data_IF_835484921889
#
_entry.id   IF_835484921889
#
_cell.length_a   1.000
_cell.length_b   1.000
_cell.length_c   1.000
_cell.angle_alpha   90.00
_cell.angle_beta   90.00
_cell.angle_gamma   90.00
#
_symmetry.space_group_name_H-M   'P 1'
#
loop_
_entity.id
_entity.type
_entity.pdbx_description
1 polymer ?
#
# COMPACT_ATOMS: atom_id res chain seq x y z
N UNK A 1 20.23 30.32 -7.49
CA UNK A 1 20.12 29.74 -8.37
C UNK A 1 19.48 28.41 -7.67
N UNK A 2 18.08 27.87 -7.55
CA UNK A 2 17.39 26.57 -6.98
C UNK A 2 18.25 25.55 -7.59
N UNK A 3 19.52 24.76 -7.00
CA UNK A 3 20.09 23.46 -7.83
C UNK A 3 18.90 22.82 -8.00
N UNK A 4 19.36 22.18 -9.55
CA UNK A 4 18.59 20.96 -10.34
C UNK A 4 17.87 19.72 -9.23
N UNK A 5 18.88 19.08 -8.44
CA UNK A 5 18.66 18.06 -7.82
C UNK A 5 17.26 18.17 -6.23
N UNK A 6 17.27 19.85 -6.27
CA UNK A 6 16.21 19.93 -5.17
C UNK A 6 14.87 20.29 -5.91
N UNK A 7 14.89 20.61 -7.32
CA UNK A 7 13.73 21.00 -7.75
C UNK A 7 12.81 19.58 -8.19
N UNK A 8 13.96 18.47 -8.36
CA UNK A 8 13.76 16.90 -8.62
C UNK A 8 12.57 16.44 -7.07
N UNK A 9 13.90 16.53 -6.10
CA UNK A 9 13.16 16.21 -4.94
C UNK A 9 11.84 16.35 -4.64
N UNK A 10 11.81 18.06 -5.04
CA UNK A 10 10.55 18.15 -4.74
C UNK A 10 9.26 18.31 -5.36
N UNK A 11 9.41 17.70 -6.60
CA UNK A 11 8.53 17.05 -7.97
C UNK A 11 8.32 15.89 -7.57
N UNK A 12 9.23 14.85 -6.84
CA UNK A 12 8.90 13.52 -6.08
C UNK A 12 8.01 13.59 -5.06
N UNK A 13 8.34 14.46 -4.14
CA UNK A 13 7.56 14.59 -3.10
C UNK A 13 5.78 14.62 -3.27
N UNK A 14 5.66 16.02 -4.08
CA UNK A 14 4.80 16.57 -4.60
C UNK A 14 3.81 15.56 -5.00
N UNK A 15 4.30 15.19 -6.12
CA UNK A 15 4.34 13.53 -6.94
C UNK A 15 3.34 12.55 -5.89
N UNK A 16 3.89 12.42 -5.06
CA UNK A 16 3.73 11.42 -3.55
C UNK A 16 2.71 12.06 -2.67
N UNK A 17 2.74 13.43 -2.54
CA UNK A 17 1.70 13.65 -1.81
C UNK A 17 0.19 14.38 -2.22
N UNK A 18 0.53 14.42 -3.80
CA UNK A 18 -0.49 13.99 -4.65
C UNK A 18 -1.62 12.89 -4.38
N UNK A 19 -0.46 12.15 -4.77
CA UNK A 19 -1.07 10.51 -4.85
C UNK A 19 -1.47 9.79 -3.54
N UNK A 20 -1.04 10.62 -2.66
CA UNK A 20 -1.59 10.27 -0.90
C UNK A 20 -2.76 10.91 -0.92
N UNK A 21 -2.70 12.20 -1.06
CA UNK A 21 -4.20 13.21 -1.14
C UNK A 21 -5.21 12.60 -2.01
N UNK A 22 -5.12 12.17 -3.09
CA UNK A 22 -5.86 11.09 -4.08
C UNK A 22 -6.52 10.15 -3.31
N UNK A 23 -5.64 9.38 -2.92
CA UNK A 23 -5.82 7.71 -2.08
C UNK A 23 -7.05 8.34 -1.03
N UNK A 24 -7.12 9.31 -0.12
CA UNK A 24 -7.71 9.49 1.03
C UNK A 24 -9.07 10.19 0.59
N UNK A 25 -8.65 10.88 -0.53
CA UNK A 25 -10.16 11.42 -1.10
C UNK A 25 -11.09 10.73 -1.80
N UNK A 26 -10.59 9.75 -2.24
CA UNK A 26 -11.11 8.32 -3.34
C UNK A 26 -11.76 7.43 -1.93
N UNK A 27 -10.69 7.17 -0.98
CA UNK A 27 -11.09 6.17 -0.05
C UNK A 27 -12.73 5.91 0.45
N UNK A 28 -13.59 7.12 0.76
CA UNK A 28 -14.78 6.53 1.49
C UNK A 28 -15.73 5.83 -0.12
N UNK A 29 -15.38 6.32 -1.25
CA UNK A 29 -16.00 5.71 -2.24
C UNK A 29 -15.89 4.53 -2.63
N UNK A 30 -14.92 3.94 -2.03
CA UNK A 30 -14.44 2.39 -2.22
C UNK A 30 -15.25 1.45 -1.23
N UNK A 31 -15.76 1.45 -0.56
CA UNK A 31 -16.77 0.95 0.39
C UNK A 31 -17.66 0.80 -0.27
N UNK A 32 -18.59 -0.44 0.18
CA UNK A 32 -19.68 -1.24 -0.43
C UNK A 32 -21.03 -0.25 0.01
N UNK A 33 -22.08 -0.29 -1.06
CA UNK A 33 -23.11 1.07 -1.07
C UNK A 33 -24.11 0.73 0.61
N UNK A 34 -23.63 -0.33 1.57
CA UNK A 34 -24.62 -0.02 1.85
C UNK A 34 -23.46 -0.16 3.73
N UNK A 35 -22.76 0.32 3.45
CA UNK A 35 -21.35 1.07 4.53
C UNK A 35 -20.51 2.32 4.11
N UNK A 36 -20.77 3.04 5.08
CA UNK A 36 -20.44 4.62 4.68
C UNK A 36 -19.53 4.79 6.43
N UNK A 37 -18.17 5.25 5.87
CA UNK A 37 -17.56 5.36 6.58
C UNK A 37 -16.84 4.17 8.01
N UNK A 38 -16.94 2.75 7.84
CA UNK A 38 -17.04 1.69 8.32
C UNK A 38 -18.76 1.62 9.20
N UNK A 39 -19.45 2.42 9.11
CA UNK A 39 -20.79 1.92 9.87
C UNK A 39 -21.94 1.62 8.37
N UNK A 40 -22.46 0.82 8.98
CA UNK A 40 -24.04 0.05 8.13
C UNK A 40 -25.17 1.30 8.23
N UNK A 41 -25.73 1.73 6.75
CA UNK A 41 -26.06 2.49 6.73
C UNK A 41 -27.77 1.77 5.63
N UNK A 42 -28.29 2.17 5.32
CA UNK A 42 -28.92 2.14 3.89
C UNK A 42 -29.11 2.87 3.12
N UNK A 43 -28.84 2.14 1.97
CA UNK A 43 -27.73 2.60 0.65
C UNK A 43 -28.18 4.17 0.08
N UNK A 44 -29.45 4.01 0.42
CA UNK A 44 -29.33 5.62 -0.08
C UNK A 44 -28.78 6.62 0.77
N UNK A 45 -28.77 6.57 1.63
CA UNK A 45 -28.25 7.49 2.28
C UNK A 45 -26.96 7.92 1.91
N UNK A 46 -26.28 7.60 1.05
CA UNK A 46 -24.68 7.90 0.49
C UNK A 46 -25.72 9.38 -0.31
N UNK A 47 -26.71 9.44 -1.06
CA UNK A 47 -27.13 10.30 -1.76
C UNK A 47 -27.50 11.68 -0.78
N UNK A 48 -27.72 11.31 0.61
CA UNK A 48 -28.50 12.07 1.30
C UNK A 48 -27.30 13.78 1.75
N UNK A 49 -28.47 14.75 2.16
CA UNK A 49 -27.23 15.96 2.02
C UNK A 49 -26.29 15.61 3.14
N UNK A 50 -26.79 15.16 4.30
CA UNK A 50 -25.73 14.78 5.71
C UNK A 50 -24.81 13.85 5.37
N UNK A 51 -25.00 13.05 4.17
CA UNK A 51 -23.78 12.53 4.13
C UNK A 51 -23.11 13.12 3.08
N UNK A 52 -23.30 14.07 2.47
CA UNK A 52 -22.48 14.89 1.48
C UNK A 52 -21.86 16.05 2.47
N UNK A 53 -22.44 16.10 3.18
CA UNK A 53 -21.30 17.07 4.96
C UNK A 53 -20.65 16.01 5.92
N UNK A 54 -21.03 14.83 6.06
CA UNK A 54 -20.04 13.80 6.27
C UNK A 54 -18.24 13.98 5.64
N UNK A 55 -19.30 13.89 4.53
CA UNK A 55 -17.87 13.56 3.31
C UNK A 55 -16.88 14.90 2.52
N UNK A 56 -17.83 15.96 3.41
CA UNK A 56 -16.85 17.29 2.73
C UNK A 56 -16.20 17.71 3.86
N UNK A 57 -16.54 17.19 5.29
CA UNK A 57 -15.95 17.75 6.08
C UNK A 57 -14.56 16.68 6.43
N UNK A 58 -14.64 15.30 6.00
CA UNK A 58 -13.48 14.50 5.99
C UNK A 58 -12.33 14.89 4.91
N UNK A 59 -12.39 14.94 3.69
CA UNK A 59 -12.48 15.46 2.62
C UNK A 59 -11.42 16.68 2.67
N UNK A 60 -11.82 17.68 3.69
CA UNK A 60 -11.30 18.95 3.82
C UNK A 60 -10.31 18.53 4.66
N UNK A 61 -10.55 17.90 6.07
CA UNK A 61 -9.60 17.55 7.17
C UNK A 61 -8.70 16.65 6.36
N UNK A 62 -8.95 15.64 5.41
CA UNK A 62 -7.96 14.80 5.20
C UNK A 62 -6.66 15.43 4.20
N UNK A 63 -7.19 16.47 2.99
CA UNK A 63 -6.46 17.21 2.41
C UNK A 63 -5.49 18.31 3.43
N UNK A 64 -6.32 18.81 4.13
CA UNK A 64 -5.43 19.80 5.22
C UNK A 64 -4.07 19.05 5.63
N UNK A 65 -4.20 17.28 6.43
CA UNK A 65 -3.50 16.62 6.82
C UNK A 65 -2.53 16.60 6.32
N UNK A 66 -3.03 16.15 4.44
CA UNK A 66 -1.44 15.98 3.42
C UNK A 66 -1.20 17.09 3.04
N UNK A 67 -1.81 18.41 3.33
CA UNK A 67 -1.26 19.66 3.04
C UNK A 67 0.28 19.60 4.20
N UNK A 68 -0.18 19.51 5.64
CA UNK A 68 0.51 19.79 6.45
C UNK A 68 1.96 19.09 6.18
N UNK A 69 1.67 17.43 6.21
CA UNK A 69 2.73 16.34 5.94
C UNK A 69 3.63 17.25 4.64
N UNK A 70 3.09 17.50 3.61
CA UNK A 70 3.94 17.93 2.48
C UNK A 70 4.69 18.73 3.03
N UNK A 71 4.27 20.27 3.87
CA UNK A 71 5.11 21.17 3.96
C UNK A 71 6.16 20.86 5.25
N UNK A 72 5.95 19.94 5.97
CA UNK A 72 6.82 19.52 6.91
C UNK A 72 7.87 18.79 6.34
N UNK A 73 7.49 18.05 4.96
CA UNK A 73 9.00 17.18 4.56
C UNK A 73 9.16 17.94 3.33
N UNK A 74 8.51 19.48 2.92
CA UNK A 74 9.51 20.40 2.27
C UNK A 74 10.41 21.68 3.30
N UNK A 75 9.65 21.54 4.04
CA UNK A 75 10.98 22.31 5.33
C UNK A 75 11.87 21.40 5.81
N UNK A 76 11.41 19.89 6.18
CA UNK A 76 13.04 19.31 6.57
C UNK A 76 14.10 19.30 5.05
N UNK A 77 13.84 19.00 3.95
CA UNK A 77 14.61 18.98 2.64
C UNK A 77 14.92 20.50 2.66
N UNK A 78 14.36 21.85 2.52
CA UNK A 78 14.69 22.89 2.49
C UNK A 78 16.09 23.45 3.43
N UNK A 79 15.79 22.77 4.56
CA UNK A 79 16.92 23.25 5.99
C UNK A 79 17.49 22.06 6.51
N UNK A 80 17.63 20.72 5.49
CA UNK A 80 18.93 19.96 5.66
C UNK A 80 18.50 19.27 7.32
N UNK A 81 17.20 19.30 7.64
CA UNK A 81 16.87 18.56 8.99
C UNK A 81 16.04 17.70 8.58
N UNK A 82 16.76 16.21 9.09
CA UNK A 82 16.01 14.86 8.80
C UNK A 82 15.01 14.74 10.16
N UNK A 83 14.71 15.29 10.88
CA UNK A 83 13.89 15.12 11.94
C UNK A 83 12.34 15.54 11.19
N UNK A 84 12.31 16.93 10.02
CA UNK A 84 11.67 17.24 10.24
C UNK A 84 10.94 16.14 9.16
N UNK A 85 11.74 15.81 8.14
CA UNK A 85 11.12 14.83 6.83
C UNK A 85 10.99 13.99 7.38
N UNK A 86 11.19 12.91 8.56
CA UNK A 86 10.53 11.62 9.58
C UNK A 86 9.03 12.10 10.16
N UNK A 87 8.97 13.38 10.73
CA UNK A 87 7.81 13.48 11.19
C UNK A 87 6.82 14.28 9.83
N UNK A 88 7.07 14.88 8.97
CA UNK A 88 6.11 15.02 7.81
C UNK A 88 5.63 13.40 7.46
N UNK A 89 6.43 12.82 7.25
CA UNK A 89 6.27 11.33 6.64
C UNK A 89 5.36 10.68 7.12
N UNK A 90 5.34 10.56 8.63
CA UNK A 90 4.62 10.03 10.16
C UNK A 90 3.42 11.05 9.95
N UNK A 91 3.36 12.11 9.78
CA UNK A 91 2.35 12.51 9.22
C UNK A 91 1.53 12.60 8.30
N UNK A 92 2.05 12.81 7.39
CA UNK A 92 1.17 12.08 6.00
C UNK A 92 0.92 10.67 6.15
N UNK A 93 1.16 9.60 6.83
CA UNK A 93 0.31 8.31 6.57
C UNK A 93 -0.41 8.32 7.50
N UNK A 94 -0.26 9.06 9.19
CA UNK A 94 -1.22 8.67 10.03
C UNK A 94 -2.49 9.37 10.31
N UNK A 95 -1.96 10.80 9.84
CA UNK A 95 -2.77 12.30 10.48
C UNK A 95 -4.12 12.17 9.86
N UNK A 96 -4.35 11.73 8.69
CA UNK A 96 -5.30 11.53 7.65
C UNK A 96 -6.44 10.49 8.79
N UNK A 97 -6.06 9.50 9.13
CA UNK A 97 -6.62 8.32 9.98
C UNK A 97 -7.54 8.97 10.59
N UNK A 98 -7.41 10.07 11.40
CA UNK A 98 -7.97 10.91 12.13
C UNK A 98 -9.34 11.55 12.00
N UNK A 99 -9.09 12.27 10.24
CA UNK A 99 -10.34 12.39 9.57
C UNK A 99 -11.47 11.47 9.47
N UNK A 100 -10.76 10.16 9.22
CA UNK A 100 -11.56 9.04 8.62
C UNK A 100 -12.20 8.42 10.40
N UNK A 101 -11.23 8.77 11.50
CA UNK A 101 -12.32 8.38 13.05
C UNK A 101 -13.25 9.19 13.01
N UNK A 102 -12.93 10.43 12.95
CA UNK A 102 -14.07 11.56 12.87
C UNK A 102 -15.25 11.12 12.45
N UNK A 103 -14.92 11.43 10.94
CA UNK A 103 -15.88 10.67 9.77
C UNK A 103 -17.26 9.64 10.61
N UNK A 104 -16.56 8.22 10.87
CA UNK A 104 -16.85 6.98 11.24
C UNK A 104 -18.07 7.86 12.44
N UNK A 105 -17.16 8.49 13.33
CA UNK A 105 -17.61 8.84 14.52
C UNK A 105 -19.30 9.78 14.31
N UNK A 106 -19.44 10.64 13.20
CA UNK A 106 -20.53 11.17 12.69
C UNK A 106 -21.38 10.32 11.94
N UNK A 107 -20.86 9.16 11.14
CA UNK A 107 -21.71 8.44 10.66
C UNK A 107 -22.51 7.35 11.32
N UNK A 108 -22.12 7.00 12.86
CA UNK A 108 -22.88 6.21 13.63
C UNK A 108 -24.09 6.74 14.06
N UNK A 109 -24.12 8.09 13.98
CA UNK A 109 -25.86 8.67 14.07
C UNK A 109 -27.24 8.37 12.88
N UNK A 110 -26.27 7.56 12.22
CA UNK A 110 -27.16 7.00 10.95
C UNK A 110 -27.00 5.75 10.61
N UNK A 111 -26.30 5.30 12.11
CA UNK A 111 -26.30 3.82 11.74
C UNK A 111 -27.86 2.93 11.41
N UNK A 112 -27.86 1.94 10.76
CA UNK A 112 -29.28 1.04 11.28
C UNK A 112 -28.84 -0.71 11.41
N UNK A 113 -29.94 -1.07 11.92
CA UNK A 113 -29.68 -2.38 12.65
C UNK A 113 -29.16 -3.35 11.29
N UNK A 114 -27.46 -4.41 11.44
CA UNK A 114 -27.80 -5.23 10.99
C UNK A 114 -28.46 -6.74 10.78
N UNK A 115 -28.76 -6.66 9.80
CA UNK A 115 -29.37 -8.19 9.89
C UNK A 115 -28.72 -9.14 10.87
N UNK A 116 -28.84 -9.95 11.85
CA UNK A 116 -28.04 -11.04 12.37
C UNK A 116 -28.05 -12.21 11.22
N UNK A 117 -28.87 -12.96 10.40
CA UNK A 117 -28.55 -13.86 9.62
C UNK A 117 -27.80 -13.45 8.51
N UNK A 118 -26.35 -14.39 8.70
CA UNK A 118 -25.30 -14.38 7.86
C UNK A 118 -25.59 -15.24 6.58
N UNK A 119 -25.70 -14.97 5.70
CA UNK A 119 -25.65 -16.15 4.16
C UNK A 119 -24.31 -16.54 3.63
N UNK A 120 -23.89 -17.21 3.58
CA UNK A 120 -22.52 -17.55 3.19
C UNK A 120 -22.36 -18.78 2.04
N UNK A 121 -21.97 -18.11 1.39
CA UNK A 121 -21.83 -19.28 -0.16
C UNK A 121 -20.94 -20.19 0.17
N UNK A 122 -21.14 -21.72 0.06
CA UNK A 122 -20.40 -22.81 0.00
C UNK A 122 -19.82 -23.03 -1.28
N UNK A 123 -20.08 -22.05 -2.24
CA UNK A 123 -18.93 -22.54 -3.44
C UNK A 123 -17.49 -22.71 -3.12
N UNK A 124 -16.96 -23.43 -3.64
CA UNK A 124 -15.23 -23.66 -3.57
C UNK A 124 -14.43 -22.79 -3.97
N UNK A 125 -13.75 -21.85 -3.47
CA UNK A 125 -12.40 -20.83 -3.89
C UNK A 125 -11.39 -21.52 -4.33
N UNK A 126 -11.19 -21.00 -5.40
CA UNK A 126 -9.71 -21.18 -6.04
C UNK A 126 -8.78 -20.34 -5.50
N UNK A 127 -7.92 -21.34 -5.45
CA UNK A 127 -6.36 -20.81 -4.70
C UNK A 127 -5.40 -20.88 -6.07
N UNK A 128 -5.62 -20.82 -7.08
CA UNK A 128 -4.80 -20.64 -8.12
C UNK A 128 -4.37 -19.51 -7.98
N UNK A 129 -3.01 -18.72 -8.13
CA UNK A 129 -2.49 -17.26 -8.55
C UNK A 129 -3.38 -16.77 -9.68
N UNK A 130 -3.59 -15.60 -9.81
CA UNK A 130 -4.01 -14.85 -11.07
C UNK A 130 -2.51 -14.96 -11.75
N UNK A 131 -3.25 -15.63 -13.15
CA UNK A 131 -2.64 -15.47 -14.33
C UNK A 131 -1.27 -16.47 -14.57
N UNK A 132 -1.77 -17.18 -13.02
CA UNK A 132 -0.76 -18.37 -13.62
C UNK A 132 0.41 -18.37 -13.05
N UNK A 133 1.36 -19.75 -13.06
CA UNK A 133 2.77 -19.67 -12.93
C UNK A 133 3.85 -18.78 -14.24
N UNK A 134 3.35 -18.37 -14.95
CA UNK A 134 4.11 -17.72 -16.01
C UNK A 134 4.14 -16.23 -15.56
N UNK A 135 3.00 -15.96 -14.71
CA UNK A 135 3.17 -14.27 -14.25
C UNK A 135 3.98 -14.09 -13.38
N UNK A 136 3.28 -15.40 -12.54
CA UNK A 136 4.68 -15.39 -10.95
C UNK A 136 6.33 -15.49 -11.57
N UNK A 137 6.74 -15.90 -12.32
CA UNK A 137 8.28 -15.93 -12.73
C UNK A 137 8.59 -14.65 -13.62
N UNK A 138 7.60 -13.89 -14.36
CA UNK A 138 7.63 -12.39 -14.83
C UNK A 138 8.99 -11.34 -13.74
N UNK A 139 8.42 -11.29 -12.97
CA UNK A 139 9.45 -10.46 -11.89
C UNK A 139 10.74 -10.50 -11.65
N UNK A 140 10.83 -12.46 -11.27
CA UNK A 140 12.33 -12.93 -11.23
C UNK A 140 13.36 -12.66 -12.82
N UNK A 141 12.43 -12.99 -13.55
CA UNK A 141 12.73 -12.65 -14.62
C UNK A 141 13.26 -11.74 -15.25
N UNK A 142 13.22 -10.38 -14.84
CA UNK A 142 13.11 -9.33 -15.08
C UNK A 142 14.84 -9.34 -14.29
N UNK A 143 14.80 -9.65 -12.78
CA UNK A 143 15.82 -9.53 -12.25
C UNK A 143 16.67 -9.99 -13.02
N UNK A 144 16.62 -11.88 -13.02
CA UNK A 144 17.65 -12.71 -13.99
C UNK A 144 18.36 -12.05 -14.90
N UNK A 145 17.42 -11.36 -15.73
CA UNK A 145 17.76 -10.77 -17.41
C UNK A 145 19.02 -9.44 -17.20
N UNK A 146 18.50 -8.88 -16.05
CA UNK A 146 19.39 -7.50 -15.58
C UNK A 146 20.73 -8.12 -14.96
N UNK A 147 20.58 -8.82 -14.62
CA UNK A 147 21.56 -9.77 -13.56
C UNK A 147 22.72 -9.85 -14.65
N UNK A 148 22.26 -11.08 -15.49
CA UNK A 148 23.00 -11.75 -16.70
C UNK A 148 23.57 -10.13 -17.53
N UNK A 149 22.79 -9.44 -17.52
CA UNK A 149 23.14 -8.17 -18.48
C UNK A 149 24.78 -7.21 -17.57
N UNK A 150 24.60 -6.91 -15.94
CA UNK A 150 25.62 -7.00 -15.49
C UNK A 150 26.58 -7.44 -15.61
N UNK A 151 26.59 -8.61 -15.31
CA UNK A 151 27.82 -9.54 -15.68
C UNK A 151 28.32 -9.82 -17.00
N UNK A 152 27.49 -9.70 -18.19
CA UNK A 152 28.30 -9.38 -19.14
C UNK A 152 28.79 -8.52 -19.55
N UNK A 153 28.60 -7.29 -18.80
CA UNK A 153 29.11 -6.24 -18.94
C UNK A 153 29.73 -5.74 -17.97
N UNK A 154 30.50 -6.78 -17.07
CA UNK A 154 30.96 -6.49 -15.56
C UNK A 154 32.35 -5.44 -16.27
N UNK A 155 33.12 -5.53 -17.12
CA UNK A 155 34.23 -5.07 -17.13
C UNK A 155 34.03 -3.39 -17.65
N UNK A 156 32.74 -2.84 -17.71
CA UNK A 156 32.28 -1.59 -18.25
C UNK A 156 31.84 -0.94 -16.87
N UNK A 157 31.94 -1.57 -15.95
CA UNK A 157 31.07 -1.23 -14.58
C UNK A 157 32.46 -0.69 -14.16
N UNK A 158 32.72 1.03 -13.30
CA UNK A 158 33.16 1.60 -12.73
C UNK A 158 33.68 1.06 -11.81
N UNK A 159 35.23 0.88 -11.16
CA UNK A 159 35.59 0.29 -9.90
C UNK A 159 34.81 0.80 -8.51
N UNK A 160 34.55 2.41 -9.03
CA UNK A 160 34.02 2.78 -7.33
C UNK A 160 32.61 3.64 -8.72
N UNK A 161 31.18 3.19 -8.23
CA UNK A 161 30.52 4.46 -8.45
C UNK A 161 29.39 4.56 -7.26
N UNK A 162 28.21 5.56 -8.01
CA UNK A 162 27.48 6.11 -6.84
C UNK A 162 26.31 5.37 -6.37
N UNK A 163 25.90 5.39 -5.58
CA UNK A 163 24.75 4.61 -5.31
C UNK A 163 23.51 5.46 -3.97
N UNK A 164 24.34 6.33 -3.80
CA UNK A 164 23.41 7.14 -2.67
C UNK A 164 23.27 8.90 -2.89
N UNK A 165 22.95 9.23 -3.65
CA UNK A 165 22.67 11.14 -3.84
C UNK A 165 22.15 11.65 -2.21
N UNK A 166 22.28 12.63 -1.59
CA UNK A 166 21.91 13.74 -1.24
C UNK A 166 20.46 14.82 -1.65
N UNK A 167 20.50 15.34 -0.94
CA UNK A 167 19.13 16.26 -1.14
C UNK A 167 19.71 17.44 -2.68
N UNK A 168 20.79 17.35 -2.38
CA UNK A 168 21.89 18.44 -3.32
C UNK A 168 22.28 18.10 -4.70
N UNK A 169 21.77 16.78 -4.79
CA UNK A 169 21.64 15.79 -6.12
C UNK A 169 23.44 15.42 -5.96
N UNK A 170 24.23 15.68 -5.05
CA UNK A 170 25.79 15.61 -4.90
C UNK A 170 25.43 13.75 -4.11
N UNK A 171 26.66 13.19 -5.66
CA UNK A 171 27.08 11.73 -4.50
C UNK A 171 27.33 11.64 -2.87
N UNK A 172 26.25 10.80 -2.59
CA UNK A 172 26.94 10.96 -0.49
C UNK A 172 27.22 9.18 0.02
N UNK A 173 27.03 8.75 -1.01
CA UNK A 173 27.10 7.23 -0.85
C UNK A 173 27.83 6.43 -2.24
N UNK A 174 28.71 5.37 -1.76
CA UNK A 174 29.59 5.14 -2.74
C UNK A 174 29.48 3.46 -2.54
N UNK A 175 29.82 2.83 -3.55
CA UNK A 175 29.59 1.38 -3.95
C UNK A 175 31.13 0.71 -4.72
N UNK A 176 31.79 -0.22 -4.66
CA UNK A 176 33.46 -0.62 -5.64
C UNK A 176 32.06 -2.15 -5.90
N UNK A 177 32.90 -2.08 -7.66
CA UNK A 177 32.77 -3.36 -8.14
C UNK A 177 33.01 -4.44 -7.64
N UNK A 178 32.32 -5.09 -6.64
CA UNK A 178 32.39 -6.14 -6.04
C UNK A 178 31.24 -6.70 -6.09
N UNK A 179 30.86 -8.08 -6.32
CA UNK A 179 29.51 -9.21 -6.43
C UNK A 179 28.73 -8.46 -5.44
N UNK A 180 28.93 -8.16 -4.12
CA UNK A 180 27.65 -7.78 -3.75
C UNK A 180 27.23 -6.55 -3.71
N UNK A 181 28.71 -5.35 -3.69
CA UNK A 181 28.26 -3.88 -4.30
C UNK A 181 27.44 -3.83 -5.78
N UNK A 182 27.43 -4.51 -6.67
CA UNK A 182 26.57 -4.51 -8.19
C UNK A 182 25.39 -5.74 -7.62
N UNK A 183 25.69 -6.60 -7.55
CA UNK A 183 24.34 -7.28 -7.68
C UNK A 183 23.62 -7.59 -6.05
N UNK A 184 23.99 -6.80 -5.03
CA UNK A 184 23.00 -6.69 -3.87
C UNK A 184 22.03 -5.62 -4.07
N UNK A 185 21.31 -4.76 -4.57
CA UNK A 185 20.20 -4.64 -4.95
C UNK A 185 19.03 -5.29 -5.66
N UNK A 186 19.67 -6.58 -6.55
CA UNK A 186 18.94 -7.12 -6.72
C UNK A 186 18.49 -8.35 -6.27
N UNK A 187 19.83 -8.78 -5.21
CA UNK A 187 19.43 -9.62 -4.46
C UNK A 187 18.22 -9.11 -3.40
N UNK A 188 18.35 -8.23 -2.91
CA UNK A 188 17.48 -7.34 -2.00
C UNK A 188 16.10 -7.74 -2.22
N UNK A 189 16.02 -7.49 -3.89
CA UNK A 189 14.74 -7.37 -4.83
C UNK A 189 14.06 -8.54 -4.75
N UNK A 190 15.40 -9.71 -5.10
CA UNK A 190 14.71 -11.25 -4.59
C UNK A 190 14.09 -11.75 -3.74
N UNK A 191 14.72 -11.34 -2.57
CA UNK A 191 14.13 -11.68 -1.31
C UNK A 191 12.87 -10.96 -0.95
N UNK A 192 12.35 -9.61 -1.27
CA UNK A 192 11.47 -8.63 -1.38
C UNK A 192 10.24 -9.59 -2.19
N UNK A 193 10.22 -9.79 -3.03
CA UNK A 193 9.27 -10.40 -4.11
C UNK A 193 8.96 -12.31 -4.05
N UNK A 194 10.05 -12.65 -3.68
CA UNK A 194 9.77 -14.16 -2.76
C UNK A 194 8.95 -13.83 -1.90
N UNK A 195 9.49 -12.62 -0.48
CA UNK A 195 8.24 -12.66 0.56
C UNK A 195 6.79 -12.57 0.52
N UNK A 196 6.78 -11.08 -0.98
CA UNK A 196 5.36 -11.03 -1.43
C UNK A 196 4.42 -12.17 -1.89
N UNK A 197 5.67 -12.58 -3.10
CA UNK A 197 4.77 -14.01 -3.58
C UNK A 197 4.46 -14.63 -2.18
N UNK A 198 5.08 -15.22 -1.18
CA UNK A 198 4.90 -16.23 0.00
C UNK A 198 3.49 -15.29 0.73
N UNK A 199 3.13 -13.73 0.36
CA UNK A 199 2.16 -13.22 1.46
C UNK A 199 0.83 -13.53 0.40
N UNK A 200 0.65 -13.70 -1.11
CA UNK A 200 0.08 -13.37 -1.73
C UNK A 200 -0.33 -15.18 -2.14
N UNK A 201 0.23 -16.06 -1.91
CA UNK A 201 0.09 -17.10 -1.98
C UNK A 201 -0.62 -17.72 -0.28
N UNK A 202 -0.41 -17.03 0.92
CA UNK A 202 -0.41 -17.35 2.22
C UNK A 202 -2.22 -16.58 2.36
N UNK A 203 -2.84 -15.13 1.50
CA UNK A 203 -3.64 -14.51 1.69
C UNK A 203 -4.76 -15.78 0.88
N UNK A 204 -4.33 -16.25 -0.25
CA UNK A 204 -5.42 -17.29 -1.41
C UNK A 204 -5.62 -18.42 -0.40
N UNK A 205 -4.74 -18.88 0.23
CA UNK A 205 -4.96 -20.07 1.10
C UNK A 205 -5.91 -19.96 2.28
N UNK A 206 -4.99 -18.51 3.15
CA UNK A 206 -6.16 -18.17 4.35
C UNK A 206 -7.57 -17.76 4.22
N UNK A 207 -8.23 -17.08 2.51
CA UNK A 207 -9.25 -17.09 2.33
C UNK A 207 -10.45 -18.00 2.10
N UNK A 208 -9.79 -19.51 1.85
CA UNK A 208 -10.29 -20.72 2.26
C UNK A 208 -11.02 -21.01 3.09
N UNK A 209 -10.69 -20.81 4.04
CA UNK A 209 -11.41 -21.08 5.24
C UNK A 209 -12.23 -19.82 5.75
N UNK A 210 -12.70 -18.97 5.28
CA UNK A 210 -13.61 -17.66 5.09
C UNK A 210 -14.72 -17.97 4.11
N UNK A 211 -15.87 -18.45 4.65
CA UNK A 211 -16.93 -18.41 3.95
C UNK A 211 -17.66 -17.00 3.21
N UNK A 212 -17.48 -16.94 1.68
CA UNK A 212 -18.38 -15.71 1.27
C UNK A 212 -19.59 -15.56 1.74
N UNK A 213 -20.26 -13.99 1.83
CA UNK A 213 -21.14 -13.63 2.31
C UNK A 213 -22.12 -14.29 1.00
N UNK A 214 -23.40 -14.46 1.12
CA UNK A 214 -23.72 -14.63 -0.29
C UNK A 214 -24.42 -13.38 -1.17
N UNK A 215 -24.32 -13.95 -2.67
CA UNK A 215 -24.31 -12.87 -3.36
C UNK A 215 -22.89 -11.67 -3.51
N UNK A 216 -22.08 -12.37 -3.28
CA UNK A 216 -20.35 -11.72 -3.85
C UNK A 216 -20.51 -12.37 -4.76
N UNK A 217 -20.42 -12.00 -6.37
CA UNK A 217 -20.08 -12.22 -7.44
C UNK A 217 -18.70 -12.86 -7.53
N UNK A 218 -17.99 -14.26 -8.48
CA UNK A 218 -16.91 -14.46 -8.84
C UNK A 218 -15.74 -14.02 -8.87
N UNK A 219 -15.29 -12.83 -8.84
CA UNK A 219 -13.90 -12.24 -8.60
C UNK A 219 -13.70 -12.22 -6.71
N UNK A 220 -12.90 -13.37 -6.28
CA UNK A 220 -12.99 -13.51 -4.98
C UNK A 220 -12.18 -12.23 -4.39
N UNK A 221 -12.39 -11.59 -3.46
CA UNK A 221 -11.32 -10.16 -2.84
C UNK A 221 -9.76 -10.91 -2.85
N UNK A 222 -9.34 -12.48 -1.98
CA UNK A 222 -8.32 -12.64 -2.30
C UNK A 222 -7.47 -12.73 -3.57
N UNK A 223 -8.46 -13.19 -4.18
CA UNK A 223 -7.74 -13.13 -5.92
C UNK A 223 -7.33 -11.92 -6.28
N UNK A 224 -8.01 -10.80 -5.98
CA UNK A 224 -7.60 -9.04 -6.43
C UNK A 224 -6.59 -8.87 -5.58
N UNK A 225 -6.54 -9.21 -4.29
CA UNK A 225 -5.70 -8.96 -3.21
C UNK A 225 -4.18 -9.70 -4.09
N UNK A 226 -4.00 -11.06 -4.14
CA UNK A 226 -3.43 -11.20 -5.12
C UNK A 226 -2.52 -11.00 -6.33
N UNK A 227 -3.25 -10.26 -6.83
CA UNK A 227 -3.38 -9.12 -8.17
C UNK A 227 -2.44 -7.97 -8.26
N UNK A 228 -2.85 -7.67 -6.98
CA UNK A 228 -2.13 -6.44 -6.91
C UNK A 228 -0.71 -6.67 -6.14
N UNK A 229 -0.73 -7.51 -5.39
CA UNK A 229 0.27 -8.36 -4.75
C UNK A 229 1.82 -7.89 -5.90
N UNK A 230 1.25 -8.87 -6.96
CA UNK A 230 2.22 -9.37 -7.99
C UNK A 230 2.03 -8.08 -8.73
N UNK A 231 0.95 -6.99 -9.06
CA UNK A 231 1.77 -5.96 -9.70
C UNK A 231 2.92 -5.21 -9.05
N UNK A 232 2.25 -5.30 -7.26
CA UNK A 232 3.68 -4.89 -6.66
C UNK A 232 5.04 -5.64 -7.23
N UNK A 233 5.08 -6.78 -6.90
CA UNK A 233 6.28 -7.57 -7.39
C UNK A 233 6.81 -7.26 -8.86
N UNK A 234 6.25 -6.98 -9.90
CA UNK A 234 6.70 -6.39 -11.13
C UNK A 234 7.18 -5.04 -11.09
N UNK A 235 6.61 -4.08 -10.62
CA UNK A 235 7.34 -2.70 -10.43
C UNK A 235 8.46 -3.24 -9.23
N UNK A 236 8.59 -3.56 -8.44
CA UNK A 236 9.75 -3.66 -7.51
C UNK A 236 10.93 -4.05 -8.34
N UNK A 237 10.72 -5.23 -9.20
CA UNK A 237 11.49 -6.05 -10.26
C UNK A 237 12.16 -4.89 -10.68
N UNK A 238 11.36 -4.16 -11.37
CA UNK A 238 11.60 -2.90 -12.49
C UNK A 238 12.69 -1.93 -11.88
N UNK A 239 11.97 -1.36 -10.85
CA UNK A 239 12.38 -0.45 -9.64
C UNK A 239 14.13 -0.99 -9.27
N UNK A 240 14.23 -2.18 -8.72
CA UNK A 240 15.46 -2.25 -8.41
C UNK A 240 16.51 -2.69 -9.55
N UNK A 241 16.08 -3.20 -10.43
CA UNK A 241 16.85 -3.48 -11.71
C UNK A 241 17.47 -2.19 -12.43
N UNK A 242 16.29 -1.13 -12.20
CA UNK A 242 17.22 0.10 -12.53
C UNK A 242 18.32 0.68 -11.50
N UNK A 243 17.97 0.57 -10.67
CA UNK A 243 18.70 0.69 -9.35
C UNK A 243 20.10 0.31 -9.64
N UNK A 244 20.27 -1.43 -9.91
CA UNK A 244 20.96 -2.06 -10.33
C UNK A 244 22.20 -1.31 -11.07
N UNK A 245 21.30 -0.77 -12.52
CA UNK A 245 22.29 -0.17 -13.74
C UNK A 245 22.60 1.47 -13.37
N UNK A 246 22.54 1.82 -12.16
CA UNK A 246 23.03 3.25 -12.37
C UNK A 246 24.65 3.32 -12.20
N UNK A 247 25.41 2.34 -12.09
CA UNK A 247 27.09 2.49 -12.47
C UNK A 247 26.83 2.66 -13.96
N UNK A 248 26.07 2.48 -14.86
CA UNK A 248 26.34 2.52 -16.09
C UNK A 248 25.76 4.29 -16.57
N UNK A 249 25.21 4.76 -15.77
CA UNK A 249 24.39 6.26 -16.17
C UNK A 249 25.03 7.28 -15.01
N UNK A 250 25.91 6.81 -14.00
CA UNK A 250 26.62 7.93 -13.41
C UNK A 250 25.61 8.94 -12.38
N UNK A 251 24.52 9.12 -12.63
CA UNK A 251 23.43 9.84 -12.01
C UNK A 251 22.00 9.33 -12.17
N UNK A 252 21.04 9.37 -11.17
CA UNK A 252 20.27 8.67 -11.46
C UNK A 252 19.24 9.44 -12.88
N UNK A 253 19.56 10.58 -13.42
CA UNK A 253 18.41 11.55 -14.21
C UNK A 253 17.19 11.47 -13.83
N UNK A 254 16.52 11.41 -15.09
CA UNK A 254 15.06 11.68 -14.48
C UNK A 254 14.34 10.17 -14.50
N UNK A 255 15.42 9.27 -14.68
CA UNK A 255 14.49 7.81 -14.69
C UNK A 255 13.99 7.37 -13.42
N UNK A 256 14.61 7.74 -12.09
CA UNK A 256 13.44 7.64 -11.25
C UNK A 256 11.97 8.60 -10.87
N UNK A 257 12.14 9.47 -11.59
CA UNK A 257 10.76 10.37 -11.33
C UNK A 257 9.53 9.91 -12.47
N UNK A 258 10.38 9.60 -13.85
CA UNK A 258 9.85 8.48 -14.71
C UNK A 258 8.44 7.35 -13.94
N UNK A 259 9.72 6.42 -13.45
CA UNK A 259 8.95 5.63 -12.80
C UNK A 259 8.35 5.38 -11.94
N UNK A 260 8.74 6.67 -10.93
CA UNK A 260 7.30 6.71 -10.38
C UNK A 260 6.08 6.88 -10.73
N UNK A 261 6.44 8.37 -11.20
CA UNK A 261 4.89 8.54 -12.19
C UNK A 261 4.47 7.67 -12.92
N UNK A 262 4.69 7.08 -13.65
CA UNK A 262 4.41 5.57 -14.26
C UNK A 262 3.63 4.43 -13.39
N UNK A 263 4.50 3.83 -11.99
CA UNK A 263 4.32 3.52 -11.20
C UNK A 263 2.78 4.21 -10.52
N UNK A 264 2.59 5.37 -10.20
CA UNK A 264 1.61 5.88 -9.50
C UNK A 264 0.34 6.21 -10.72
N UNK A 265 0.38 6.16 -11.84
CA UNK A 265 -0.01 6.30 -13.40
C UNK A 265 -1.11 4.74 -12.78
N UNK A 266 -0.18 3.97 -12.87
CA UNK A 266 -0.48 2.56 -13.11
C UNK A 266 -1.09 2.06 -11.80
N UNK A 267 -0.87 2.62 -10.78
CA UNK A 267 -1.44 2.07 -9.21
C UNK A 267 -3.33 2.74 -9.49
N UNK A 268 -3.18 4.19 -9.89
CA UNK A 268 -4.69 5.03 -10.22
C UNK A 268 -5.53 3.85 -11.39
N UNK A 269 -5.36 3.34 -12.33
CA UNK A 269 -5.65 3.35 -13.42
C UNK A 269 -6.22 1.75 -12.25
N UNK A 270 -5.35 0.97 -12.11
CA UNK A 270 -5.47 -0.23 -11.39
C UNK A 270 -6.51 -0.16 -10.22
N UNK A 271 -6.52 0.87 -9.64
CA UNK A 271 -7.18 0.88 -8.07
C UNK A 271 -8.63 1.34 -8.77
N UNK A 272 -8.64 2.26 -9.62
CA UNK A 272 -10.46 2.78 -10.43
C UNK A 272 -10.62 1.66 -11.17
N UNK A 273 -10.30 0.91 -11.75
CA UNK A 273 -11.11 -0.21 -12.64
C UNK A 273 -11.48 -1.46 -11.51
N UNK A 274 -10.85 -1.75 -10.33
CA UNK A 274 -10.74 -2.55 -9.45
C UNK A 274 -12.12 -1.86 -8.78
N UNK A 275 -12.73 -0.74 -8.17
CA UNK A 275 -13.40 0.08 -7.59
C UNK A 275 -14.68 -0.04 -8.32
N UNK A 276 -14.68 0.08 -9.96
CA UNK A 276 -16.11 -0.02 -10.44
C UNK A 276 -16.51 -1.67 -10.53
N UNK A 277 -15.61 -2.53 -10.76
CA UNK A 277 -16.36 -3.78 -10.67
C UNK A 277 -16.95 -3.97 -9.10
N UNK A 278 -16.00 -3.53 -8.15
CA UNK A 278 -17.01 -3.76 -6.82
C UNK A 278 -18.61 -2.85 -7.05
N UNK A 279 -18.33 -1.92 -7.51
CA UNK A 279 -19.95 -1.31 -7.35
C UNK A 279 -20.49 -2.30 -8.26
N UNK A 280 -20.10 -2.89 -9.33
CA UNK A 280 -21.49 -3.59 -10.11
C UNK A 280 -21.74 -5.34 -9.96
N UNK A 281 -20.83 -5.22 -8.82
CA UNK A 281 -21.38 -6.68 -8.29
C UNK A 281 -22.03 -6.82 -7.17
N UNK A 282 -22.00 -6.15 -6.41
CA UNK A 282 -22.80 -6.12 -5.22
C UNK A 282 -23.80 -6.12 -4.86
N UNK A 283 -24.93 -6.85 -4.64
CA UNK A 283 -26.52 -7.05 -3.96
C UNK A 283 -26.85 -5.90 -3.27
N UNK A 284 -28.16 -5.35 -2.69
CA UNK A 284 -28.66 -4.21 -2.14
C UNK A 284 -28.67 -5.10 -0.62
N UNK A 285 -28.19 -5.48 -0.13
CA UNK A 285 -28.18 -6.00 1.58
C UNK A 285 -27.08 -4.59 1.87
N UNK A 286 -28.05 -4.00 2.99
CA UNK A 286 -27.22 -3.48 4.10
C UNK A 286 -26.19 -3.76 4.78
N UNK A 287 -24.90 -3.54 4.93
CA UNK A 287 -23.68 -3.84 5.75
C UNK A 287 -23.25 -5.66 5.40
N UNK A 288 -22.26 -5.50 5.82
CA UNK A 288 -21.37 -7.34 5.69
C UNK A 288 -21.95 -8.08 7.00
N UNK A 289 -22.79 -7.77 7.46
CA UNK A 289 -23.13 -9.25 8.82
C UNK A 289 -22.42 -8.86 10.34
N UNK A 290 -21.77 -7.82 10.08
CA UNK A 290 -21.21 -7.54 11.64
C UNK A 290 -21.30 -6.69 12.54
N UNK A 291 -21.60 -6.40 13.55
CA UNK A 291 -22.18 -5.50 14.21
C UNK A 291 -21.22 -4.18 14.04
N UNK A 292 -21.53 -2.95 14.51
CA UNK A 292 -21.17 -1.91 13.66
C UNK A 292 -19.55 -1.40 15.39
N UNK A 293 -20.07 -1.73 16.06
CA UNK A 293 -19.77 -1.93 17.50
C UNK A 293 -18.44 -2.40 17.50
N UNK A 294 -17.95 -3.47 16.52
CA UNK A 294 -16.48 -4.47 16.44
C UNK A 294 -16.12 -3.49 15.52
N UNK A 295 -16.32 -2.31 15.42
CA UNK A 295 -15.41 -1.52 14.41
C UNK A 295 -14.88 -0.67 15.21
N UNK A 296 -13.69 -0.46 15.70
CA UNK A 296 -13.29 0.84 16.69
C UNK A 296 -12.46 2.02 15.77
N UNK A 297 -13.13 2.82 15.81
CA UNK A 297 -12.49 3.81 14.80
C UNK A 297 -13.06 3.74 13.43
N UNK A 298 -13.88 2.60 12.75
CA UNK A 298 -14.17 2.73 11.89
C UNK A 298 -12.67 2.34 11.12
N UNK A 299 -11.94 1.85 11.50
CA UNK A 299 -10.10 1.16 11.16
C UNK A 299 -9.93 0.19 11.66
N UNK A 300 -9.99 -0.64 13.05
CA UNK A 300 -9.45 -1.70 13.96
C UNK A 300 -10.23 -2.32 13.95
N UNK A 301 -10.57 -3.79 13.39
CA UNK A 301 -11.79 -4.88 13.83
C UNK A 301 -11.57 -5.67 15.24
N UNK A 302 -12.33 -5.35 15.94
CA UNK A 302 -12.41 -6.44 17.22
C UNK A 302 -13.63 -6.89 17.81
N UNK A 303 -13.68 -8.54 17.69
CA UNK A 303 -14.55 -9.05 17.53
C UNK A 303 -14.05 -10.37 18.48
N UNK A 304 -14.50 -10.46 19.94
CA UNK A 304 -13.64 -12.17 20.34
C UNK A 304 -14.74 -13.37 20.43
N UNK A 305 -16.01 -12.91 19.62
CA UNK A 305 -16.92 -13.80 19.16
C UNK A 305 -16.68 -14.54 17.71
N UNK A 306 -15.76 -13.71 16.74
CA UNK A 306 -15.39 -14.07 15.53
C UNK A 306 -14.31 -14.32 15.49
N UNK A 307 -14.16 -15.82 15.23
CA UNK A 307 -13.15 -17.04 15.06
C UNK A 307 -11.94 -16.23 13.89
N UNK A 308 -12.34 -15.66 12.99
CA UNK A 308 -11.71 -15.48 12.28
C UNK A 308 -10.74 -14.07 12.45
N UNK A 309 -9.12 -14.39 11.96
CA UNK A 309 -7.96 -13.93 11.81
C UNK A 309 -7.98 -12.37 11.74
N UNK A 310 -8.25 -12.91 9.97
CA UNK A 310 -8.59 -11.40 9.00
C UNK A 310 -10.03 -11.88 8.35
N UNK A 311 -10.39 -9.96 8.41
CA UNK A 311 -11.47 -9.94 8.60
C UNK A 311 -11.22 -8.71 7.14
N UNK A 312 -12.36 -8.81 6.16
CA UNK A 312 -12.11 -7.66 5.38
C UNK A 312 -12.68 -6.44 5.72
N UNK A 313 -11.96 -5.43 5.27
CA UNK A 313 -11.99 -4.08 5.87
C UNK A 313 -13.33 -3.35 5.07
N UNK A 314 -14.17 -2.62 6.44
CA UNK A 314 -15.31 -1.96 5.24
C UNK A 314 -14.63 -0.76 4.85
N UNK A 315 -14.04 0.08 4.79
CA UNK A 315 -12.95 1.16 4.61
C UNK A 315 -12.21 0.72 3.70
N UNK A 316 -11.62 1.19 2.34
CA UNK A 316 -10.46 0.85 1.37
C UNK A 316 -10.22 -0.44 1.27
N UNK A 317 -9.32 -1.27 1.02
CA UNK A 317 -8.89 -2.32 0.15
C UNK A 317 -8.35 -3.44 1.11
N UNK A 318 -8.85 -5.10 1.25
CA UNK A 318 -8.00 -5.74 1.78
C UNK A 318 -8.40 -6.18 3.06
N UNK A 319 -7.94 -6.60 3.76
CA UNK A 319 -8.05 -7.33 5.10
C UNK A 319 -7.78 -6.41 6.46
N UNK A 320 -8.10 -6.37 7.23
CA UNK A 320 -7.27 -5.75 8.75
C UNK A 320 -7.81 -7.41 9.61
N UNK A 321 -7.16 -7.55 10.78
CA UNK A 321 -6.47 -8.04 11.72
C UNK A 321 -7.57 -7.81 12.68
N UNK A 322 -8.31 -9.31 13.29
CA UNK A 322 -9.15 -9.31 14.45
C UNK A 322 -8.02 -8.94 15.58
N UNK A 323 -8.30 -7.88 16.14
CA UNK A 323 -7.68 -7.37 17.64
C UNK A 323 -7.93 -8.18 18.56
N UNK A 324 -8.83 -8.99 18.75
CA UNK A 324 -9.52 -9.88 20.08
C UNK A 324 -8.98 -10.82 19.62
N UNK A 325 -8.22 -11.42 19.09
CA UNK A 325 -6.97 -12.26 19.02
C UNK A 325 -5.89 -12.78 18.83
N UNK A 326 -5.17 -13.15 20.01
CA UNK A 326 -3.50 -12.88 19.81
C UNK A 326 -2.80 -12.78 18.85
N UNK A 327 -2.48 -14.18 17.90
CA UNK A 327 -2.01 -13.74 16.52
C UNK A 327 -1.77 -12.60 16.02
N UNK A 328 -2.85 -12.00 16.19
CA UNK A 328 -3.38 -10.29 15.38
C UNK A 328 -1.87 -9.33 15.86
N UNK A 329 -1.56 -9.50 16.96
CA UNK A 329 -0.49 -8.82 18.13
C UNK A 329 0.72 -9.36 17.94
N UNK A 330 1.01 -10.35 17.55
CA UNK A 330 2.16 -11.09 17.01
C UNK A 330 2.34 -10.55 15.38
N UNK A 331 1.17 -10.72 14.86
CA UNK A 331 1.56 -10.09 13.39
C UNK A 331 2.21 -8.68 13.39
N UNK A 332 1.39 -8.19 14.21
CA UNK A 332 1.64 -6.63 14.23
C UNK A 332 3.21 -6.31 14.85
N UNK A 333 3.20 -6.73 16.26
CA UNK A 333 5.11 -6.82 16.12
C UNK A 333 5.81 -7.48 15.60
N UNK A 334 5.35 -8.15 14.85
CA UNK A 334 6.58 -8.17 13.64
C UNK A 334 6.57 -7.59 12.65
N UNK A 335 5.59 -7.47 12.13
CA UNK A 335 5.60 -5.73 10.97
C UNK A 335 6.33 -4.27 11.39
N UNK A 336 6.16 -4.46 12.76
CA UNK A 336 6.70 -2.90 13.24
C UNK A 336 8.02 -3.19 13.66
N UNK A 337 8.40 -4.17 14.47
CA UNK A 337 9.42 -4.29 15.04
C UNK A 337 10.98 -5.21 13.96
N UNK A 338 10.35 -6.44 13.22
CA UNK A 338 11.50 -6.73 12.27
C UNK A 338 12.46 -6.23 11.88
N UNK A 339 11.31 -4.83 10.98
CA UNK A 339 12.32 -3.97 10.09
C UNK A 339 13.86 -3.01 11.28
N UNK A 340 12.98 -2.69 11.94
CA UNK A 340 13.96 -2.25 13.24
C UNK A 340 14.62 -3.08 13.41
N UNK A 341 14.91 -4.24 13.85
CA UNK A 341 15.71 -5.03 14.48
C UNK A 341 16.38 -5.32 13.32
N UNK A 342 16.30 -5.76 11.80
CA UNK A 342 17.16 -5.79 11.01
C UNK A 342 18.16 -4.63 10.88
N UNK A 343 17.63 -3.38 10.86
CA UNK A 343 18.43 -2.33 11.01
C UNK A 343 19.46 -2.17 11.64
N UNK A 344 18.97 -2.66 12.94
CA UNK A 344 19.83 -2.52 14.05
C UNK A 344 21.04 -2.84 13.81
N UNK A 345 20.78 -4.64 13.63
CA UNK A 345 21.71 -5.89 13.41
C UNK A 345 22.65 -5.53 11.92
N UNK A 346 21.99 -4.54 11.05
CA UNK A 346 23.03 -4.38 10.23
C UNK A 346 23.84 -3.21 10.39
N UNK A 347 23.43 -2.60 11.45
CA UNK A 347 24.07 -0.82 12.09
C UNK A 347 25.27 -1.50 12.99
N UNK A 348 24.90 -2.51 13.90
CA UNK A 348 25.95 -3.07 14.50
C UNK A 348 26.96 -4.17 14.29
N UNK A 349 27.03 -4.67 12.69
CA UNK A 349 28.16 -5.70 12.09
C UNK A 349 28.97 -5.11 11.08
N UNK A 350 28.80 -3.63 10.74
CA UNK A 350 29.89 -2.69 10.25
C UNK A 350 30.32 -2.38 11.05
#
# INVERSE_FOLDING_TARGET
MVAYPQLIFGAVMLSVAVLVGWLYWALPTWSRPGIFFAVTVVPSFRNSPEAAQVLRGYRMQALAHVAIGFALILSGALSQQFVWLVIGVLWLGLAPLFAIAQAHKRALAHAVAVPTVREASLSPRTTRLPGGWIVQVGPFAILIVTAVYLWLHWSQIPNRFPVHWGVDGMPNGWSERTPGGVFGPLLFAVAMVTGISIIAYGVLHLARRVPLPAGVSATDPAHRIALFLIAVEFFLSGVFSLVALLPFTGSPGAAPIVILALAMLGAAIFLRGWFSRQRDAEGHAPGDGTPDSCWKLGLFYYNPDDAALLVEKRIGIGYTLNFARTPAWICLTLVLFLPIFLLFLIYHTR
#
